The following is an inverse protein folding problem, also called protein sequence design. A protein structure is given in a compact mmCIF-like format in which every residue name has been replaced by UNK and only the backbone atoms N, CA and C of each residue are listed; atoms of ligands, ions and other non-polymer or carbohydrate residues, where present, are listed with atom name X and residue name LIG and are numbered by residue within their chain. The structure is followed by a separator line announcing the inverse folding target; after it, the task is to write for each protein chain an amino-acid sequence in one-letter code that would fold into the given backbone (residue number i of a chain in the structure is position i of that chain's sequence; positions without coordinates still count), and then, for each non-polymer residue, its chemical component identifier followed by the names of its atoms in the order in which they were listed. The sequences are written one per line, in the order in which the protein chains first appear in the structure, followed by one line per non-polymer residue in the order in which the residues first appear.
data_IF_682352640153
#
_entry.id   IF_682352640153
#
_cell.length_a   1.000
_cell.length_b   1.000
_cell.length_c   1.000
_cell.angle_alpha   90.00
_cell.angle_beta   90.00
_cell.angle_gamma   90.00
#
_symmetry.space_group_name_H-M   'P 1'
#
loop_
_entity.id
_entity.type
_entity.pdbx_description
1 polymer ?
#
# COMPACT_ATOMS: atom_id res chain seq x y z
N UNK A 1 81.90 -22.16 -39.71
CA UNK A 1 81.59 -22.33 -38.05
C UNK A 1 80.66 -21.38 -37.61
N UNK A 2 79.18 -21.95 -38.14
CA UNK A 2 78.27 -21.17 -37.95
C UNK A 2 77.39 -21.56 -37.50
N UNK A 3 77.00 -21.30 -36.13
CA UNK A 3 75.96 -21.69 -35.05
C UNK A 3 74.74 -21.33 -35.77
N UNK A 4 73.98 -22.49 -35.60
CA UNK A 4 72.51 -21.87 -35.61
C UNK A 4 71.79 -22.11 -34.27
N UNK A 5 71.44 -21.47 -34.25
CA UNK A 5 70.36 -21.04 -32.99
C UNK A 5 69.06 -21.49 -33.83
N UNK A 6 68.79 -22.31 -32.83
CA UNK A 6 67.10 -23.03 -33.06
C UNK A 6 66.77 -21.69 -31.69
N UNK A 7 65.97 -21.14 -32.45
CA UNK A 7 64.65 -20.65 -31.35
C UNK A 7 63.85 -21.20 -31.15
N UNK A 8 64.06 -22.36 -29.71
CA UNK A 8 63.13 -22.41 -28.97
C UNK A 8 61.92 -21.74 -28.31
N UNK A 9 60.75 -21.77 -29.31
CA UNK A 9 59.56 -20.89 -29.49
C UNK A 9 59.21 -21.88 -28.43
N UNK A 10 59.36 -21.56 -26.68
CA UNK A 10 59.07 -21.59 -25.80
C UNK A 10 56.77 -20.93 -26.06
N UNK A 11 56.24 -22.20 -26.17
CA UNK A 11 54.66 -21.41 -25.80
C UNK A 11 54.25 -21.57 -24.98
N UNK A 12 54.72 -20.17 -24.03
CA UNK A 12 54.23 -19.90 -22.75
C UNK A 12 52.69 -20.47 -22.75
N UNK A 13 52.45 -21.63 -22.53
CA UNK A 13 50.93 -21.74 -21.51
C UNK A 13 50.37 -20.72 -21.07
N UNK A 14 49.64 -19.74 -21.09
CA UNK A 14 49.17 -19.00 -20.04
C UNK A 14 48.21 -19.37 -19.19
N UNK A 15 48.94 -19.43 -17.96
CA UNK A 15 48.12 -20.08 -16.82
C UNK A 15 46.51 -19.75 -16.74
N UNK A 16 45.72 -20.72 -16.65
CA UNK A 16 44.09 -20.22 -16.67
C UNK A 16 43.85 -19.52 -15.30
N UNK A 17 43.83 -18.55 -15.03
CA UNK A 17 43.09 -17.60 -14.22
C UNK A 17 42.16 -17.00 -14.13
N UNK A 18 41.16 -17.49 -14.95
CA UNK A 18 39.78 -17.49 -15.44
C UNK A 18 38.65 -17.97 -14.82
N UNK A 19 38.82 -19.77 -13.80
CA UNK A 19 37.53 -20.55 -13.17
C UNK A 19 36.56 -19.33 -11.95
N UNK A 20 37.81 -18.82 -11.31
CA UNK A 20 37.12 -18.16 -10.05
C UNK A 20 36.11 -16.83 -10.17
N UNK A 21 36.66 -16.15 -11.58
CA UNK A 21 35.45 -14.96 -11.99
C UNK A 21 34.09 -15.61 -12.39
N UNK A 22 34.32 -16.79 -13.44
CA UNK A 22 32.70 -17.17 -13.75
C UNK A 22 31.56 -17.79 -12.87
N UNK A 23 32.55 -18.62 -11.73
CA UNK A 23 31.78 -18.76 -10.85
C UNK A 23 30.95 -18.07 -10.00
N UNK A 24 31.76 -16.79 -9.60
CA UNK A 24 30.87 -15.73 -9.09
C UNK A 24 29.66 -15.19 -9.98
N UNK A 25 29.97 -15.09 -11.81
CA UNK A 25 29.13 -14.23 -12.54
C UNK A 25 28.05 -15.84 -11.98
N UNK A 26 27.90 -16.66 -11.91
CA UNK A 26 27.05 -18.18 -12.16
C UNK A 26 26.19 -17.82 -10.39
N UNK A 27 26.97 -17.20 -9.65
CA UNK A 27 26.01 -17.35 -8.80
C UNK A 27 25.87 -16.31 -8.31
N UNK A 28 25.91 -14.88 -8.73
CA UNK A 28 25.50 -14.04 -9.31
C UNK A 28 23.78 -14.23 -9.83
N UNK A 29 24.26 -14.67 -10.89
CA UNK A 29 22.95 -14.66 -11.99
C UNK A 29 22.07 -15.68 -11.70
N UNK A 30 22.46 -16.76 -10.84
CA UNK A 30 21.33 -17.55 -9.80
C UNK A 30 20.63 -16.89 -8.87
N UNK A 31 21.24 -15.85 -8.28
CA UNK A 31 20.65 -15.71 -6.90
C UNK A 31 20.10 -14.41 -7.49
N UNK A 32 19.87 -13.98 -9.12
CA UNK A 32 18.92 -12.30 -9.43
C UNK A 32 17.58 -13.69 -9.69
N UNK A 33 17.99 -14.99 -10.53
CA UNK A 33 17.04 -15.28 -10.89
C UNK A 33 15.95 -15.82 -9.44
N UNK A 34 16.57 -16.06 -8.55
CA UNK A 34 15.59 -16.67 -7.28
C UNK A 34 15.49 -15.13 -6.74
N UNK A 35 15.73 -14.09 -6.88
CA UNK A 35 15.04 -12.79 -6.41
C UNK A 35 13.86 -12.42 -7.38
N UNK A 36 14.11 -12.36 -9.00
CA UNK A 36 13.27 -12.43 -9.87
C UNK A 36 12.47 -12.86 -9.43
N UNK A 37 12.08 -14.28 -9.42
CA UNK A 37 10.29 -15.41 -8.95
C UNK A 37 9.99 -15.09 -7.99
N UNK A 38 11.10 -14.93 -7.02
CA UNK A 38 9.75 -14.08 -5.58
C UNK A 38 9.51 -12.68 -5.49
N UNK A 39 9.86 -11.48 -6.42
CA UNK A 39 9.13 -10.73 -6.90
C UNK A 39 7.89 -10.73 -7.71
N UNK A 40 8.48 -11.73 -8.60
CA UNK A 40 6.96 -11.62 -9.50
C UNK A 40 6.08 -12.58 -9.06
N UNK A 41 6.37 -13.44 -7.81
CA UNK A 41 5.06 -14.50 -7.50
C UNK A 41 4.59 -13.53 -6.59
N UNK A 42 5.30 -12.92 -5.36
CA UNK A 42 4.78 -11.44 -4.57
C UNK A 42 4.01 -10.64 -5.44
N UNK A 43 4.51 -10.20 -6.57
CA UNK A 43 4.08 -8.84 -7.57
C UNK A 43 2.31 -9.98 -8.06
N UNK A 44 2.19 -10.73 -8.47
CA UNK A 44 0.67 -11.35 -9.09
C UNK A 44 0.16 -11.46 -7.91
N UNK A 45 0.66 -11.89 -7.03
CA UNK A 45 -0.69 -12.47 -5.67
C UNK A 45 -1.06 -10.98 -4.92
N UNK A 46 -0.64 -10.15 -4.81
CA UNK A 46 -0.87 -8.63 -3.99
C UNK A 46 -1.21 -8.10 -5.75
N UNK A 47 -1.18 -8.02 -6.92
CA UNK A 47 -1.95 -7.60 -7.56
C UNK A 47 -3.07 -7.81 -7.87
N UNK A 48 -3.32 -9.74 -7.73
CA UNK A 48 -4.72 -9.77 -7.87
C UNK A 48 -5.61 -9.54 -6.68
N UNK A 49 -4.93 -9.03 -5.76
CA UNK A 49 -5.39 -9.24 -4.21
C UNK A 49 -6.29 -7.59 -4.38
N UNK A 50 -5.34 -6.31 -4.85
CA UNK A 50 -5.44 -5.49 -4.74
C UNK A 50 -6.57 -4.97 -5.90
N UNK A 51 -6.93 -6.18 -6.75
CA UNK A 51 -8.18 -6.06 -8.50
C UNK A 51 -9.38 -6.40 -6.94
N UNK A 52 -9.47 -7.55 -6.90
CA UNK A 52 -10.26 -7.95 -5.91
C UNK A 52 -10.75 -7.32 -5.06
N UNK A 53 -9.83 -6.59 -3.95
CA UNK A 53 -10.26 -5.54 -3.48
C UNK A 53 -10.60 -4.32 -4.20
N UNK A 54 -10.42 -3.94 -4.85
CA UNK A 54 -10.79 -2.49 -6.06
C UNK A 54 -12.40 -2.98 -6.00
N UNK A 55 -12.36 -4.32 -6.82
CA UNK A 55 -14.10 -4.48 -7.14
C UNK A 55 -14.79 -4.44 -5.63
N UNK A 56 -14.10 -5.22 -5.16
CA UNK A 56 -14.90 -5.45 -3.44
C UNK A 56 -15.45 -4.41 -3.34
N UNK A 57 -14.62 -3.43 -3.21
CA UNK A 57 -14.65 -2.18 -2.18
C UNK A 57 -15.62 -1.03 -3.27
N UNK A 58 -15.95 -0.90 -4.46
CA UNK A 58 -16.04 -0.06 -5.09
C UNK A 58 -17.36 -0.70 -5.89
N UNK A 59 -17.76 -1.92 -6.03
CA UNK A 59 -18.62 -2.30 -6.69
C UNK A 59 -19.58 -1.88 -7.78
N UNK A 60 -20.64 -1.46 -7.61
CA UNK A 60 -21.49 -0.87 -8.30
C UNK A 60 -21.14 0.48 -8.97
N UNK A 61 -20.25 0.67 -8.21
CA UNK A 61 -19.88 2.49 -8.73
C UNK A 61 -18.36 2.33 -9.92
N UNK A 62 -17.86 0.98 -9.82
CA UNK A 62 -17.13 0.71 -10.47
C UNK A 62 -17.58 -0.22 -12.37
N UNK A 63 -17.85 1.11 -13.29
CA UNK A 63 -18.40 1.01 -14.23
C UNK A 63 -17.33 0.83 -15.24
N UNK A 64 -15.56 0.98 -14.95
CA UNK A 64 -14.72 0.79 -15.88
C UNK A 64 -13.37 0.16 -15.00
N UNK A 65 -12.56 -0.32 -16.02
CA UNK A 65 -11.41 -1.07 -15.66
C UNK A 65 -10.81 -0.23 -14.71
N UNK A 66 -10.65 0.04 -13.25
CA UNK A 66 -10.05 0.71 -12.38
C UNK A 66 -9.82 -0.20 -11.10
N UNK A 67 -7.84 0.19 -10.78
CA UNK A 67 -7.47 -0.19 -10.33
C UNK A 67 -6.91 0.73 -8.96
N UNK A 68 -7.52 0.80 -7.58
CA UNK A 68 -7.34 1.69 -6.66
C UNK A 68 -5.44 1.47 -6.58
N UNK A 69 -4.87 2.95 -6.53
CA UNK A 69 -3.40 2.88 -6.21
C UNK A 69 -2.77 2.50 -7.48
N UNK A 70 -3.17 2.13 -8.48
CA UNK A 70 -2.18 2.07 -9.82
C UNK A 70 -2.10 3.61 -10.51
N UNK A 71 -1.14 4.09 -10.13
CA UNK A 71 -0.98 5.35 -10.96
C UNK A 71 0.74 5.79 -11.40
N UNK A 72 1.12 6.49 -12.13
CA UNK A 72 2.55 6.99 -12.35
C UNK A 72 3.38 7.24 -11.28
N UNK A 73 2.48 8.20 -10.49
CA UNK A 73 3.35 8.73 -9.23
C UNK A 73 3.21 7.35 -8.05
N UNK A 74 2.78 6.47 -7.85
CA UNK A 74 2.28 5.57 -6.85
C UNK A 74 3.71 4.64 -6.70
N UNK A 75 3.88 4.01 -5.58
CA UNK A 75 4.70 3.01 -5.38
C UNK A 75 4.54 1.90 -5.92
N UNK A 76 3.33 1.70 -6.39
CA UNK A 76 2.87 0.51 -7.27
C UNK A 76 3.74 0.37 -8.32
N UNK A 77 3.70 1.46 -9.01
CA UNK A 77 4.13 1.91 -10.26
C UNK A 77 5.87 1.57 -10.47
N UNK A 78 6.18 2.86 -9.47
CA UNK A 78 7.92 2.01 -9.22
C UNK A 78 8.34 0.37 -8.90
N UNK A 79 7.66 -0.33 -8.39
CA UNK A 79 7.84 -1.50 -7.99
C UNK A 79 7.93 -2.08 -9.49
N UNK A 80 6.48 -1.68 -10.41
CA UNK A 80 6.58 -2.60 -11.36
C UNK A 80 8.50 -2.37 -12.58
N UNK A 81 8.64 -1.24 -12.13
CA UNK A 81 9.86 -0.57 -13.06
C UNK A 81 10.95 -1.63 -11.90
N UNK A 82 11.03 -1.53 -10.78
CA UNK A 82 12.10 -1.76 -10.16
C UNK A 82 12.13 -3.40 -10.62
N UNK A 83 11.21 -4.33 -10.69
CA UNK A 83 10.86 -5.72 -11.35
C UNK A 83 11.44 -5.94 -12.56
N UNK A 84 11.55 -4.84 -13.43
CA UNK A 84 11.67 -5.31 -15.02
C UNK A 84 12.66 -4.78 -15.37
N UNK A 85 13.66 -4.06 -14.58
CA UNK A 85 14.87 -3.43 -14.18
C UNK A 85 15.58 -4.72 -13.41
N UNK A 86 15.02 -5.46 -12.63
CA UNK A 86 16.20 -6.55 -12.01
C UNK A 86 16.35 -7.62 -13.22
N UNK A 87 15.02 -7.99 -13.58
CA UNK A 87 14.95 -8.96 -14.75
C UNK A 87 15.87 -8.47 -15.64
N UNK A 88 15.99 -7.48 -16.61
CA UNK A 88 16.74 -6.72 -17.66
C UNK A 88 18.33 -6.76 -17.24
N UNK A 89 18.46 -6.75 -16.24
CA UNK A 89 19.88 -6.84 -15.16
C UNK A 89 20.47 -8.29 -15.19
N UNK A 90 19.55 -9.11 -15.22
CA UNK A 90 19.54 -10.50 -15.29
C UNK A 90 20.34 -11.10 -16.47
N UNK A 91 19.59 -10.30 -17.57
CA UNK A 91 19.40 -11.01 -19.13
C UNK A 91 20.70 -9.99 -19.16
N UNK A 92 21.46 -8.95 -19.24
CA UNK A 92 22.48 -8.26 -19.71
C UNK A 92 23.84 -9.40 -19.01
N UNK A 93 23.56 -9.40 -17.71
CA UNK A 93 24.64 -10.44 -16.82
C UNK A 93 24.93 -11.07 -17.68
N UNK A 94 23.69 -12.16 -17.82
CA UNK A 94 23.73 -13.15 -18.24
C UNK A 94 25.08 -13.50 -19.67
N UNK A 95 24.52 -12.33 -20.93
CA UNK A 95 24.54 -12.08 -22.28
C UNK A 95 26.15 -11.68 -22.20
N UNK A 96 26.66 -10.98 -21.24
CA UNK A 96 27.62 -10.29 -21.32
C UNK A 96 28.91 -11.91 -20.21
N UNK A 97 28.12 -12.29 -19.37
CA UNK A 97 28.92 -13.29 -19.09
C UNK A 97 29.42 -14.41 -20.10
N UNK A 98 27.78 -14.54 -21.04
CA UNK A 98 28.02 -15.58 -22.14
C UNK A 98 29.17 -15.74 -23.41
N UNK A 99 29.46 -14.29 -23.27
CA UNK A 99 30.18 -13.55 -24.62
C UNK A 99 31.97 -13.83 -23.95
N UNK A 100 32.11 -13.66 -22.72
CA UNK A 100 33.09 -13.52 -22.12
C UNK A 100 33.54 -15.10 -22.19
N UNK A 101 32.43 -16.20 -21.39
CA UNK A 101 33.15 -17.72 -22.07
C UNK A 101 33.38 -17.80 -23.25
N UNK A 102 32.51 -17.75 -23.80
CA UNK A 102 32.80 -18.28 -25.51
C UNK A 102 34.51 -17.50 -25.74
N UNK A 103 34.63 -16.20 -25.53
CA UNK A 103 36.27 -15.59 -26.02
C UNK A 103 37.39 -16.54 -24.88
N UNK A 104 36.81 -16.75 -23.82
CA UNK A 104 38.01 -17.74 -22.66
C UNK A 104 38.34 -18.65 -23.45
N UNK A 105 37.48 -19.38 -24.20
CA UNK A 105 36.97 -20.74 -24.18
C UNK A 105 36.85 -21.83 -23.31
N UNK A 106 36.34 -21.67 -22.17
CA UNK A 106 36.29 -22.27 -20.73
C UNK A 106 34.65 -22.50 -20.78
N UNK A 107 34.26 -23.23 -22.04
CA UNK A 107 32.70 -23.65 -22.49
C UNK A 107 31.77 -24.41 -21.23
N UNK A 108 32.86 -24.24 -19.81
CA UNK A 108 31.90 -25.38 -19.08
C UNK A 108 31.21 -24.56 -18.62
N UNK A 109 30.57 -23.07 -18.46
CA UNK A 109 29.66 -22.67 -17.69
C UNK A 109 29.14 -22.03 -18.77
N UNK A 110 29.21 -22.06 -20.00
CA UNK A 110 27.97 -21.50 -20.90
C UNK A 110 26.71 -22.00 -21.11
N UNK A 111 26.30 -23.45 -20.60
CA UNK A 111 24.79 -24.17 -20.01
C UNK A 111 24.01 -22.70 -19.26
N UNK A 112 24.76 -22.52 -18.04
CA UNK A 112 24.20 -21.98 -16.65
C UNK A 112 23.72 -20.36 -17.30
N UNK A 113 24.81 -19.34 -18.36
CA UNK A 113 24.82 -18.56 -19.08
C UNK A 113 23.10 -18.60 -19.73
N UNK A 114 23.17 -19.47 -20.75
CA UNK A 114 22.20 -19.76 -21.48
C UNK A 114 21.05 -19.64 -20.85
N UNK A 115 20.58 -20.91 -19.77
CA UNK A 115 19.86 -20.55 -19.05
C UNK A 115 19.12 -20.18 -18.39
N UNK A 116 20.07 -18.76 -17.63
CA UNK A 116 19.77 -18.21 -16.86
C UNK A 116 19.76 -16.83 -18.07
N UNK A 117 20.12 -16.51 -19.04
CA UNK A 117 19.62 -15.58 -20.23
C UNK A 117 18.07 -15.89 -20.69
N UNK A 118 17.69 -17.44 -20.89
CA UNK A 118 16.58 -17.73 -21.56
C UNK A 118 15.40 -17.39 -20.43
N UNK A 119 15.52 -18.22 -19.42
CA UNK A 119 14.80 -18.10 -18.17
C UNK A 119 14.59 -16.28 -17.89
N UNK A 120 15.22 -15.60 -17.92
CA UNK A 120 15.15 -14.18 -18.12
C UNK A 120 14.38 -13.77 -18.95
N UNK A 121 14.94 -13.98 -20.38
CA UNK A 121 13.65 -13.47 -21.17
C UNK A 121 12.31 -13.89 -20.97
N UNK A 122 12.04 -15.57 -20.80
CA UNK A 122 10.42 -16.21 -20.33
C UNK A 122 9.90 -15.53 -18.98
N UNK A 123 11.08 -15.10 -18.07
CA UNK A 123 10.67 -14.16 -17.20
C UNK A 123 9.60 -12.62 -17.48
N UNK A 124 10.67 -12.28 -18.38
CA UNK A 124 9.92 -10.80 -18.60
C UNK A 124 8.50 -11.21 -19.71
N UNK A 125 8.87 -11.90 -20.56
CA UNK A 125 7.83 -12.25 -21.09
C UNK A 125 6.27 -12.54 -20.58
N UNK A 126 6.57 -13.50 -19.55
CA UNK A 126 5.44 -14.14 -18.24
C UNK A 126 4.61 -12.90 -17.69
N UNK A 127 5.81 -11.97 -17.72
CA UNK A 127 5.88 -10.29 -16.37
C UNK A 127 4.25 -9.95 -16.97
N UNK A 128 5.19 -9.96 -18.27
CA UNK A 128 4.30 -8.81 -19.54
C UNK A 128 2.71 -9.62 -19.69
N UNK A 129 3.11 -10.52 -20.07
CA UNK A 129 1.49 -11.35 -20.80
C UNK A 129 0.79 -11.59 -18.94
N UNK A 130 1.04 -11.99 -18.15
CA UNK A 130 0.29 -12.29 -16.87
C UNK A 130 -0.05 -10.87 -16.27
N UNK A 131 0.35 -9.67 -16.38
CA UNK A 131 0.09 -8.42 -16.34
C UNK A 131 -1.25 -8.21 -16.86
N UNK A 132 -1.07 -8.12 -18.09
CA UNK A 132 -2.60 -7.96 -19.54
C UNK A 132 -3.57 -8.95 -18.69
N UNK A 133 -3.56 -10.05 -18.96
CA UNK A 133 -4.18 -11.03 -18.62
C UNK A 133 -4.67 -11.13 -17.37
N UNK A 134 -4.40 -11.04 -16.20
CA UNK A 134 -4.89 -10.91 -14.79
C UNK A 134 -5.72 -9.40 -15.35
N UNK A 135 -5.23 -8.44 -15.62
CA UNK A 135 -5.92 -7.26 -15.68
C UNK A 135 -7.15 -7.57 -16.98
N UNK A 136 -7.32 -8.12 -17.98
CA UNK A 136 -8.15 -8.66 -18.90
C UNK A 136 -9.22 -9.79 -17.92
N UNK A 137 -9.11 -10.84 -17.46
CA UNK A 137 -9.84 -11.43 -16.83
C UNK A 137 -10.81 -11.14 -15.84
N UNK A 138 -9.75 -10.31 -15.52
CA UNK A 138 -10.45 -9.57 -13.87
C UNK A 138 -11.59 -8.57 -14.73
N UNK A 139 -11.44 -7.95 -15.32
CA UNK A 139 -12.44 -6.96 -15.86
C UNK A 139 -13.28 -7.43 -17.15
N UNK A 140 -12.79 -8.67 -17.80
CA UNK A 140 -13.87 -8.71 -18.99
C UNK A 140 -15.58 -9.49 -18.28
N UNK A 141 -16.13 -8.21 -17.41
CA UNK A 141 -17.62 -8.57 -17.52
C UNK A 141 -17.91 -7.25 -18.25
N UNK A 142 -19.28 -7.42 -18.41
CA UNK A 142 -19.98 -6.32 -19.37
C UNK A 142 -20.29 -5.16 -18.50
N UNK A 143 -20.62 -5.34 -17.11
CA UNK A 143 -20.19 -3.60 -16.46
C UNK A 143 -19.27 -3.09 -16.51
N UNK A 144 -18.01 -3.78 -16.76
CA UNK A 144 -16.56 -2.58 -17.07
C UNK A 144 -16.67 -2.59 -18.44
N UNK A 145 -17.32 -1.03 -19.04
CA UNK A 145 -17.36 -0.65 -20.16
C UNK A 145 -16.44 -0.15 -20.55
N UNK A 146 -15.80 0.20 -21.92
CA UNK A 146 -14.69 0.27 -22.43
C UNK A 146 -14.84 2.19 -22.68
N UNK A 147 -15.82 2.25 -23.26
CA UNK A 147 -15.47 3.46 -24.04
C UNK A 147 -16.49 4.69 -23.14
N UNK A 148 -15.95 6.02 -22.82
CA UNK A 148 -16.08 6.60 -22.24
C UNK A 148 -18.04 7.28 -22.03
N UNK A 149 -18.45 7.09 -23.20
CA UNK A 149 -19.84 7.51 -23.74
C UNK A 149 -20.67 6.04 -22.92
N UNK A 150 -20.16 4.84 -22.88
CA UNK A 150 -20.71 3.93 -22.55
C UNK A 150 -20.81 3.94 -20.86
N UNK A 151 -19.42 4.27 -20.13
CA UNK A 151 -19.63 4.34 -18.47
C UNK A 151 -20.20 5.28 -18.29
N UNK A 152 -20.31 6.81 -19.19
CA UNK A 152 -21.37 7.56 -18.81
C UNK A 152 -22.77 6.89 -18.86
N UNK A 153 -23.26 6.24 -19.91
CA UNK A 153 -24.80 6.20 -20.01
C UNK A 153 -25.21 5.09 -18.64
N UNK A 154 -23.81 4.68 -18.41
CA UNK A 154 -24.03 3.57 -17.23
C UNK A 154 -24.13 3.92 -16.17
N UNK A 155 -23.41 5.22 -15.63
CA UNK A 155 -23.62 6.17 -14.52
C UNK A 155 -25.09 6.88 -14.31
N UNK A 156 -25.46 7.06 -15.77
CA UNK A 156 -26.66 7.64 -15.18
C UNK A 156 -27.82 6.80 -15.31
N UNK A 157 -27.53 5.76 -15.55
CA UNK A 157 -28.84 4.52 -15.27
C UNK A 157 -28.36 4.00 -13.97
N UNK A 158 -27.36 4.40 -13.11
CA UNK A 158 -26.92 4.03 -11.82
C UNK A 158 -27.55 5.19 -10.84
N UNK A 159 -27.67 6.78 -11.74
CA UNK A 159 -28.18 7.51 -10.81
C UNK A 159 -29.12 7.46 -10.64
N UNK A 160 -30.53 6.75 -11.80
CA UNK A 160 -31.71 6.41 -11.97
C UNK A 160 -31.99 5.03 -10.38
N UNK A 161 -31.62 3.64 -10.84
CA UNK A 161 -31.06 3.50 -10.13
C UNK A 161 -31.58 3.66 -8.56
N UNK A 162 -30.95 4.29 -7.87
CA UNK A 162 -30.19 4.83 -6.72
C UNK A 162 -31.37 6.38 -6.42
N UNK A 163 -32.13 6.91 -7.19
CA UNK A 163 -32.52 8.08 -6.80
C UNK A 163 -33.02 8.30 -5.69
N UNK A 164 -33.69 7.20 -5.24
CA UNK A 164 -34.58 7.32 -3.93
C UNK A 164 -33.31 7.73 -2.71
N UNK A 165 -32.33 7.04 -2.69
CA UNK A 165 -30.93 6.97 -1.97
C UNK A 165 -30.23 8.43 -2.20
N UNK A 166 -30.47 8.59 -3.06
CA UNK A 166 -29.50 10.53 -3.82
C UNK A 166 -29.98 11.56 -2.61
N UNK A 167 -29.42 12.46 -1.87
CA UNK A 167 -29.43 13.49 -1.25
C UNK A 167 -29.56 14.36 -2.62
N UNK A 168 -31.23 15.25 -2.39
CA UNK A 168 -31.45 16.34 -3.44
C UNK A 168 -30.32 17.42 -2.95
N UNK A 169 -30.47 17.55 -1.42
CA UNK A 169 -30.14 18.71 -0.72
C UNK A 169 -28.50 18.74 -0.61
N UNK A 170 -27.75 17.96 -1.62
CA UNK A 170 -26.33 17.74 -0.82
C UNK A 170 -25.67 19.41 -0.81
N UNK A 171 -24.17 19.50 -0.29
CA UNK A 171 -24.11 21.16 -0.13
C UNK A 171 -23.18 21.47 -1.23
N UNK A 172 -23.58 22.87 -1.78
CA UNK A 172 -22.40 23.14 -2.55
C UNK A 172 -20.99 22.98 -2.71
N UNK A 173 -20.54 23.72 -1.56
CA UNK A 173 -19.21 23.71 -1.10
C UNK A 173 -19.34 23.14 0.34
N UNK A 174 -18.24 22.85 0.59
CA UNK A 174 -17.77 21.92 2.15
C UNK A 174 -16.42 23.27 2.17
N UNK A 175 -16.70 23.71 3.56
CA UNK A 175 -14.99 24.20 3.90
C UNK A 175 -14.96 23.36 5.37
N UNK A 176 -13.48 23.16 5.97
CA UNK A 176 -12.99 22.93 6.70
C UNK A 176 -12.10 23.69 7.30
N UNK A 177 -12.19 23.52 8.64
CA UNK A 177 -10.72 24.28 9.46
C UNK A 177 -9.77 23.58 10.17
N UNK A 178 -9.05 23.65 8.75
CA UNK A 178 -7.55 22.97 8.67
C UNK A 178 -6.72 23.53 9.68
N UNK A 179 -6.88 24.45 10.13
CA UNK A 179 -5.96 24.90 11.04
C UNK A 179 -6.44 24.26 12.84
N UNK A 180 -7.50 24.18 12.79
CA UNK A 180 -8.14 23.67 14.06
C UNK A 180 -7.86 21.96 13.96
N UNK A 181 -7.94 21.46 12.76
CA UNK A 181 -7.19 19.75 12.35
C UNK A 181 -6.25 19.57 12.43
N UNK A 182 -5.47 20.57 12.12
CA UNK A 182 -3.92 20.56 12.68
C UNK A 182 -3.24 20.40 13.60
N UNK A 183 -3.91 20.92 14.00
CA UNK A 183 -3.45 20.86 15.62
C UNK A 183 -4.12 19.60 16.90
N UNK A 184 -4.75 18.85 16.12
CA UNK A 184 -5.34 17.55 16.37
C UNK A 184 -4.82 16.60 15.60
N UNK A 185 -4.96 16.84 14.52
CA UNK A 185 -4.02 15.95 13.15
C UNK A 185 -3.34 16.07 12.57
N UNK A 186 -1.93 15.92 12.31
CA UNK A 186 -0.65 17.01 11.33
C UNK A 186 -0.96 16.36 10.20
N UNK A 187 -1.81 15.37 9.80
CA UNK A 187 -1.24 14.36 8.68
C UNK A 187 -2.91 14.60 7.79
N UNK A 188 -4.14 14.32 8.82
CA UNK A 188 -5.35 14.66 7.87
C UNK A 188 -5.89 15.96 7.01
N UNK A 189 -4.93 17.04 7.33
CA UNK A 189 -5.16 18.61 6.45
C UNK A 189 -5.13 18.28 5.38
N UNK A 190 -3.65 17.76 4.68
CA UNK A 190 -3.20 17.12 3.72
C UNK A 190 -4.48 16.18 3.15
N UNK A 191 -5.22 15.60 3.59
CA UNK A 191 -5.75 14.79 2.55
C UNK A 191 -7.27 15.31 2.84
N UNK A 192 -8.04 15.80 3.65
CA UNK A 192 -8.80 16.70 3.14
C UNK A 192 -9.27 17.81 2.53
N UNK A 193 -7.49 18.84 2.19
CA UNK A 193 -7.40 19.77 1.40
C UNK A 193 -7.78 19.14 0.20
N UNK A 194 -7.19 18.04 -0.33
CA UNK A 194 -7.40 17.22 -2.06
C UNK A 194 -8.89 16.93 -1.84
N UNK A 195 -9.69 16.02 -0.59
CA UNK A 195 -10.91 15.85 -0.81
C UNK A 195 -11.27 16.79 -1.18
N UNK A 196 -11.48 18.07 -0.66
CA UNK A 196 -12.50 18.83 0.06
C UNK A 196 -12.37 20.08 -1.58
N UNK A 197 -10.89 19.65 -1.76
CA UNK A 197 -10.59 21.06 -3.13
C UNK A 197 -11.41 19.97 -4.51
N UNK A 198 -11.49 18.72 -4.76
CA UNK A 198 -12.05 17.79 -5.77
C UNK A 198 -13.45 17.79 -5.28
N UNK A 199 -13.98 18.16 -4.18
CA UNK A 199 -15.55 18.33 -4.13
C UNK A 199 -15.75 19.27 -4.22
N UNK A 200 -15.44 20.24 -4.05
CA UNK A 200 -15.67 21.59 -4.37
C UNK A 200 -16.29 22.17 -5.70
N UNK A 201 -14.93 21.38 -6.74
CA UNK A 201 -14.19 21.88 -7.81
C UNK A 201 -14.73 20.88 -8.91
N UNK A 202 -15.74 19.78 -8.55
CA UNK A 202 -16.18 18.81 -9.16
C UNK A 202 -16.74 18.79 -10.70
N UNK A 203 -17.49 19.76 -10.73
CA UNK A 203 -18.23 20.25 -11.58
C UNK A 203 -17.34 20.62 -12.70
N UNK A 204 -16.33 21.44 -12.41
CA UNK A 204 -15.43 22.19 -13.52
C UNK A 204 -13.84 21.02 -13.90
N UNK A 205 -14.57 20.02 -13.58
CA UNK A 205 -13.45 18.60 -13.98
C UNK A 205 -14.06 17.70 -15.25
N UNK A 206 -13.17 18.24 -16.28
CA UNK A 206 -13.45 16.96 -17.07
C UNK A 206 -13.82 15.70 -16.52
N UNK A 207 -14.84 14.90 -17.02
CA UNK A 207 -15.48 13.42 -16.87
C UNK A 207 -13.98 12.38 -16.99
N UNK A 208 -13.67 12.66 -18.00
CA UNK A 208 -12.41 11.38 -17.81
C UNK A 208 -11.56 11.59 -16.95
N UNK A 209 -11.02 12.58 -15.80
CA UNK A 209 -10.55 13.02 -14.62
C UNK A 209 -11.42 12.64 -13.34
N UNK A 210 -12.55 13.73 -13.81
CA UNK A 210 -13.50 13.53 -12.80
C UNK A 210 -14.09 12.28 -12.04
N UNK A 211 -14.31 10.82 -12.83
CA UNK A 211 -14.43 9.66 -12.87
C UNK A 211 -13.05 8.66 -11.83
N UNK A 212 -12.31 9.02 -12.32
CA UNK A 212 -11.11 7.99 -11.43
C UNK A 212 -10.96 9.02 -10.06
N UNK A 213 -11.12 10.36 -9.98
CA UNK A 213 -10.74 10.56 -8.38
C UNK A 213 -11.71 10.43 -7.65
N UNK A 214 -13.37 10.35 -8.02
CA UNK A 214 -14.09 10.05 -7.37
C UNK A 214 -14.51 8.71 -7.16
N UNK A 215 -13.59 7.87 -8.04
CA UNK A 215 -13.56 6.61 -7.66
C UNK A 215 -12.21 6.06 -6.36
N UNK A 216 -11.23 7.31 -6.37
CA UNK A 216 -10.44 7.03 -5.55
C UNK A 216 -10.63 7.46 -4.21
N UNK A 217 -11.39 8.65 -4.14
CA UNK A 217 -11.99 9.08 -2.35
C UNK A 217 -13.19 8.09 -1.95
N UNK A 218 -14.31 7.25 -3.23
CA UNK A 218 -14.79 6.65 -3.24
C UNK A 218 -14.56 5.43 -1.53
N UNK A 219 -13.66 5.09 -2.92
CA UNK A 219 -12.49 3.24 -2.41
C UNK A 219 -12.11 4.16 -1.13
N UNK A 220 -11.49 5.13 -0.76
CA UNK A 220 -10.33 5.43 0.50
C UNK A 220 -11.88 5.40 1.63
N UNK A 221 -12.97 6.34 1.58
CA UNK A 221 -13.76 6.28 2.55
C UNK A 221 -14.32 4.89 2.84
N UNK A 222 -14.68 4.25 1.65
CA UNK A 222 -15.37 2.99 1.67
C UNK A 222 -14.32 1.57 2.75
N UNK A 223 -13.25 2.06 2.56
CA UNK A 223 -12.40 0.89 2.80
C UNK A 223 -11.47 1.58 4.13
N UNK A 224 -11.76 2.91 4.66
CA UNK A 224 -11.64 3.19 6.16
C UNK A 224 -12.81 2.83 7.00
N UNK A 225 -13.56 2.91 6.79
CA UNK A 225 -15.33 2.33 7.34
C UNK A 225 -14.87 0.72 7.62
N UNK A 226 -14.63 -0.03 6.58
CA UNK A 226 -14.48 -1.55 6.51
C UNK A 226 -13.38 -1.94 7.63
N UNK A 227 -12.46 -1.23 7.91
CA UNK A 227 -11.42 -1.40 8.72
C UNK A 227 -11.11 -0.76 10.07
N UNK A 228 -11.91 0.12 9.98
CA UNK A 228 -12.26 0.87 11.59
C UNK A 228 -13.25 -0.50 12.05
N UNK A 229 -14.46 -0.86 11.50
CA UNK A 229 -15.12 -1.86 11.89
C UNK A 229 -14.32 -2.37 12.23
N UNK A 230 -13.70 -3.36 11.34
CA UNK A 230 -12.66 -4.43 12.35
C UNK A 230 -11.68 -4.26 13.40
N UNK A 231 -11.01 -2.87 13.39
CA UNK A 231 -10.40 -2.79 14.41
C UNK A 231 -11.06 -2.79 15.70
N UNK A 232 -12.27 -1.80 15.44
CA UNK A 232 -12.93 -1.64 17.06
C UNK A 232 -13.39 -2.87 17.21
N UNK A 233 -14.06 -4.00 16.35
CA UNK A 233 -14.42 -5.33 16.83
C UNK A 233 -12.81 -6.09 17.72
N UNK A 234 -11.98 -6.25 17.04
CA UNK A 234 -10.58 -6.28 17.22
C UNK A 234 -9.97 -5.92 18.86
N UNK A 235 -10.52 -4.44 19.18
CA UNK A 235 -10.63 -4.33 20.70
C UNK A 235 -11.56 -4.44 21.36
N UNK A 236 -12.50 -4.62 21.14
CA UNK A 236 -13.53 -5.37 22.55
C UNK A 236 -13.17 -6.41 22.35
N UNK A 237 -13.09 -7.42 21.54
CA UNK A 237 -12.60 -8.52 22.07
C UNK A 237 -11.51 -8.98 22.59
N UNK A 238 -10.73 -7.94 22.72
CA UNK A 238 -9.15 -8.15 23.52
C UNK A 238 -9.52 -7.33 24.68
N UNK A 239 -10.22 -6.43 24.92
CA UNK A 239 -11.08 -5.70 25.96
C UNK A 239 -11.59 -6.77 26.82
N UNK A 240 -12.47 -7.80 26.31
CA UNK A 240 -13.24 -8.81 26.98
C UNK A 240 -12.15 -9.88 27.26
N UNK A 241 -11.40 -10.11 26.67
CA UNK A 241 -10.30 -11.38 27.14
C UNK A 241 -9.12 -11.06 28.56
N UNK A 242 -9.16 -9.44 28.69
CA UNK A 242 -8.63 -8.49 29.45
C UNK A 242 -9.32 -9.08 30.72
N UNK A 243 -10.75 -8.45 30.44
CA UNK A 243 -11.57 -8.91 31.52
C UNK A 243 -11.42 -9.97 32.08
N UNK A 244 -11.56 -10.81 31.42
CA UNK A 244 -11.58 -12.81 31.64
C UNK A 244 -10.50 -12.84 32.18
N UNK A 245 -9.43 -12.46 32.38
CA UNK A 245 -8.37 -12.34 32.51
C UNK A 245 -8.00 -12.04 34.28
N UNK A 246 -8.93 -11.35 34.48
CA UNK A 246 -8.97 -10.08 35.92
C UNK A 246 -10.31 -10.77 36.32
N UNK A 247 -11.06 -11.40 35.68
CA UNK A 247 -11.98 -12.04 36.50
C UNK A 247 -11.46 -13.58 36.90
N UNK A 248 -10.16 -14.11 36.76
CA UNK A 248 -9.73 -15.22 37.62
C UNK A 248 -10.28 -14.90 39.13
N UNK A 249 -11.35 -15.43 39.18
CA UNK A 249 -11.66 -15.93 40.71
C UNK A 249 -10.60 -16.15 41.59
N UNK A 250 -9.89 -15.20 42.24
CA UNK A 250 -8.58 -15.72 43.45
C UNK A 250 -8.85 -16.78 43.92
N UNK A 251 -10.03 -17.50 44.15
CA UNK A 251 -10.06 -19.07 44.82
C UNK A 251 -9.45 -20.04 44.29
N UNK A 252 -9.28 -20.41 43.18
CA UNK A 252 -8.29 -21.46 42.51
C UNK A 252 -6.82 -21.26 42.74
N UNK A 253 -6.44 -20.42 42.77
CA UNK A 253 -4.82 -20.02 42.08
C UNK A 253 -4.29 -20.52 43.76
N UNK A 254 -3.01 -21.09 43.62
CA UNK A 254 -1.70 -22.04 44.42
C UNK A 254 -1.58 -20.10 44.98
N UNK A 255 -0.81 -20.32 46.09
CA UNK A 255 0.23 -19.55 46.98
C UNK A 255 1.29 -18.86 45.68
N UNK A 256 1.90 -19.25 44.94
CA UNK A 256 3.16 -19.57 44.05
C UNK A 256 1.83 -18.58 42.48
N UNK A 257 1.01 -19.10 42.17
CA UNK A 257 0.65 -18.19 41.33
C UNK A 257 0.19 -16.83 41.47
N UNK A 258 -0.55 -16.40 42.47
CA UNK A 258 -0.64 -15.20 43.53
C UNK A 258 0.59 -14.74 43.96
N UNK A 259 1.43 -14.87 43.92
CA UNK A 259 3.02 -14.23 44.06
C UNK A 259 3.50 -13.59 42.74
N UNK A 260 3.39 -14.50 41.65
CA UNK A 260 3.89 -14.11 40.79
C UNK A 260 3.11 -13.61 39.94
N UNK A 261 1.52 -13.10 39.85
CA UNK A 261 1.10 -12.43 39.39
C UNK A 261 0.82 -11.15 39.94
N UNK A 262 1.04 -10.51 41.50
CA UNK A 262 1.18 -10.01 42.30
C UNK A 262 3.01 -9.08 41.78
N UNK A 263 3.92 -9.88 41.60
CA UNK A 263 4.94 -9.85 40.83
C UNK A 263 4.94 -9.09 39.33
N UNK A 264 4.17 -9.37 38.92
CA UNK A 264 3.77 -8.86 37.53
C UNK A 264 2.93 -7.76 37.51
N UNK A 265 2.39 -7.51 38.05
CA UNK A 265 1.73 -6.84 38.35
C UNK A 265 2.98 -5.42 39.57
N UNK A 266 3.40 -5.38 40.06
CA UNK A 266 4.47 -4.46 40.83
C UNK A 266 5.09 -4.47 39.70
N UNK A 267 5.78 -5.27 38.69
CA UNK A 267 6.66 -4.59 38.00
C UNK A 267 6.10 -3.17 36.74
N UNK A 268 4.87 -4.27 36.05
CA UNK A 268 4.26 -3.13 35.28
C UNK A 268 3.90 -1.82 36.28
N UNK A 269 3.62 -1.62 37.09
CA UNK A 269 3.16 -0.62 37.94
C UNK A 269 4.52 0.37 38.30
N UNK A 270 6.05 -0.55 38.66
CA UNK A 270 6.89 0.38 38.43
C UNK A 270 7.67 0.55 37.09
N UNK A 271 7.62 0.33 36.13
CA UNK A 271 7.65 0.50 34.66
C UNK A 271 6.77 1.58 34.44
N UNK A 272 5.17 2.08 34.94
CA UNK A 272 4.73 3.38 34.46
C UNK A 272 5.13 4.14 35.26
N UNK A 273 5.43 4.02 36.38
CA UNK A 273 5.85 4.98 37.61
C UNK A 273 7.42 5.92 36.52
N UNK A 274 8.04 4.92 36.26
CA UNK A 274 9.22 5.16 35.74
C UNK A 274 9.28 5.70 34.23
N UNK A 275 8.36 5.63 33.44
CA UNK A 275 7.67 6.12 32.28
C UNK A 275 6.80 7.90 32.85
N UNK A 276 6.04 8.11 33.58
CA UNK A 276 5.29 9.03 34.16
C UNK A 276 6.47 10.33 35.01
N UNK A 277 7.80 9.69 35.18
CA UNK A 277 8.43 10.98 36.13
C UNK A 277 8.92 11.91 35.15
N UNK A 278 9.48 11.44 34.20
CA UNK A 278 9.31 12.09 32.88
C UNK A 278 8.82 12.64 31.88
N UNK A 279 7.49 12.61 32.07
CA UNK A 279 6.53 13.40 31.87
C UNK A 279 6.10 14.79 32.34
N UNK A 280 6.41 14.32 33.94
CA UNK A 280 6.64 15.65 34.67
C UNK A 280 7.56 17.00 34.17
N UNK A 281 8.47 16.78 33.89
CA UNK A 281 9.12 17.88 33.49
C UNK A 281 9.37 18.09 31.88
N UNK A 282 8.69 17.70 31.04
CA UNK A 282 8.36 17.94 29.50
C UNK A 282 7.51 19.13 29.40
N UNK A 283 7.87 20.14 28.52
CA UNK A 283 6.48 20.95 28.44
C UNK A 283 5.74 20.47 27.57
N UNK A 284 4.21 20.57 27.87
CA UNK A 284 3.10 20.26 27.01
C UNK A 284 3.07 19.80 25.58
N UNK A 285 4.05 21.06 24.95
CA UNK A 285 4.07 20.73 23.37
C UNK A 285 4.70 19.45 22.89
N UNK A 286 6.18 19.61 23.69
CA UNK A 286 7.09 18.39 23.36
C UNK A 286 6.27 17.27 24.04
N UNK A 287 5.27 16.78 25.48
CA UNK A 287 5.08 15.80 25.58
C UNK A 287 3.81 15.20 24.43
N UNK A 288 2.85 16.38 23.84
CA UNK A 288 2.42 15.90 22.80
C UNK A 288 2.73 15.66 21.39
N UNK A 289 3.89 16.22 21.23
CA UNK A 289 4.76 15.26 20.29
C UNK A 289 5.53 14.28 20.27
N UNK A 290 6.19 13.57 21.75
CA UNK A 290 6.52 12.36 21.82
C UNK A 290 5.23 11.07 21.70
N UNK A 291 4.36 12.18 22.62
CA UNK A 291 2.67 11.44 22.76
C UNK A 291 2.40 10.84 21.49
N UNK A 292 2.52 11.74 20.23
CA UNK A 292 2.22 11.72 18.85
C UNK A 292 3.13 10.23 18.16
N UNK A 293 4.21 10.51 18.32
CA UNK A 293 5.63 9.82 17.77
C UNK A 293 4.99 8.15 18.46
N UNK A 294 4.97 8.05 19.95
CA UNK A 294 4.21 6.95 20.36
C UNK A 294 3.48 6.27 20.36
N UNK A 295 2.39 7.00 19.54
CA UNK A 295 0.74 6.44 19.37
C UNK A 295 1.49 5.73 17.82
N UNK A 296 2.01 6.72 16.99
CA UNK A 296 2.12 6.37 15.40
C UNK A 296 3.23 4.71 15.33
N UNK A 297 3.99 4.77 16.21
CA UNK A 297 5.21 4.17 16.23
C UNK A 297 4.80 2.69 17.12
N UNK A 298 3.36 2.93 17.92
CA UNK A 298 2.68 1.59 18.36
C UNK A 298 2.04 1.33 17.20
N UNK A 299 1.58 1.77 16.93
CA UNK A 299 -0.17 0.92 15.79
C UNK A 299 0.99 0.93 14.76
N UNK A 300 2.45 1.49 13.91
CA UNK A 300 3.08 0.89 13.05
C UNK A 300 3.28 -0.53 13.19
N UNK A 301 3.58 -0.91 14.62
CA UNK A 301 3.81 -2.25 15.37
C UNK A 301 2.59 -2.98 15.80
N UNK A 302 1.90 -2.84 15.85
CA UNK A 302 0.22 -3.28 16.13
C UNK A 302 -0.27 -3.96 15.16
N UNK A 303 -0.77 -5.59 15.58
CA UNK A 303 -1.24 -6.59 14.66
C UNK A 303 -2.37 -6.00 13.96
N UNK A 304 -3.28 -4.96 15.47
CA UNK A 304 -4.34 -4.84 14.59
C UNK A 304 -4.45 -3.12 13.46
N UNK A 305 -3.76 -2.69 13.82
CA UNK A 305 -2.92 -1.70 12.65
C UNK A 305 -2.65 -1.88 11.22
N UNK A 306 -1.85 -3.16 10.88
CA UNK A 306 -1.11 -3.75 9.85
C UNK A 306 -2.16 -3.49 8.47
N UNK A 307 -3.50 -3.75 8.89
CA UNK A 307 -4.43 -3.64 7.34
C UNK A 307 -4.15 -2.13 6.76
N UNK A 308 -3.93 -1.35 8.00
CA UNK A 308 -3.58 0.42 6.91
C UNK A 308 -2.37 0.87 7.02
N UNK A 309 -1.39 -0.04 7.42
CA UNK A 309 -0.01 0.44 7.50
C UNK A 309 0.20 0.39 5.91
N UNK A 310 0.75 1.56 5.18
CA UNK A 310 1.31 1.57 3.78
C UNK A 310 2.59 0.39 3.32
N UNK A 311 1.64 -0.23 1.91
CA UNK A 311 2.03 -1.24 2.03
C UNK A 311 2.71 -1.19 0.11
N UNK A 312 3.91 -1.26 -0.38
CA UNK A 312 3.94 -0.69 -1.65
C UNK A 312 3.26 -1.74 -2.33
N UNK A 313 3.55 -3.54 -2.17
CA UNK A 313 2.67 -4.30 -3.00
C UNK A 313 1.50 -4.07 -3.23
N UNK A 314 0.42 -3.84 -2.08
CA UNK A 314 -1.03 -3.72 -2.00
C UNK A 314 -1.01 -2.41 -1.94
N UNK A 315 -1.85 -2.13 -3.60
CA UNK A 315 -1.54 -0.48 -3.97
C UNK A 315 -2.65 0.65 -3.37
N UNK A 316 -3.35 -0.33 -3.21
CA UNK A 316 -4.46 0.57 -2.50
C UNK A 316 -4.45 0.43 -0.99
N UNK A 317 -3.26 0.43 -0.25
CA UNK A 317 -2.84 0.48 1.32
C UNK A 317 -1.96 1.75 0.76
N UNK A 318 -1.76 3.11 0.81
CA UNK A 318 -1.54 4.03 0.07
C UNK A 318 -1.29 5.14 1.21
N UNK A 319 -0.52 6.61 1.03
CA UNK A 319 0.19 6.95 2.19
C UNK A 319 -1.58 7.79 2.94
N UNK A 320 -2.68 8.22 1.98
CA UNK A 320 -3.61 8.93 2.10
C UNK A 320 -4.66 8.07 3.35
N UNK A 321 -4.65 6.38 3.06
CA UNK A 321 -5.32 5.95 3.95
C UNK A 321 -4.61 5.53 5.35
N UNK A 322 -2.92 5.58 5.45
CA UNK A 322 -2.54 5.79 6.34
C UNK A 322 -2.63 6.53 7.46
N UNK A 323 -3.00 8.36 6.80
CA UNK A 323 -3.06 9.43 7.02
C UNK A 323 -4.49 9.25 8.08
N UNK A 324 -5.56 8.19 7.47
CA UNK A 324 -6.25 8.91 7.83
C UNK A 324 -6.57 7.85 9.33
N UNK A 325 -6.10 7.07 9.40
CA UNK A 325 -5.58 6.39 10.43
C UNK A 325 -4.63 7.06 11.39
N UNK A 326 -3.80 7.76 11.43
CA UNK A 326 -2.97 8.71 12.44
C UNK A 326 -3.58 8.82 13.63
N UNK A 327 -4.95 9.27 13.64
CA UNK A 327 -5.50 9.31 15.22
C UNK A 327 -7.49 9.29 14.27
N UNK A 328 -8.31 8.40 14.44
CA UNK A 328 -8.99 8.36 13.84
C UNK A 328 -10.70 9.11 14.97
N UNK A 329 -9.87 9.22 16.84
CA UNK A 329 -10.82 9.92 17.48
C UNK A 329 -10.94 11.19 17.62
N UNK A 330 -10.67 11.49 16.01
CA UNK A 330 -10.36 12.93 15.99
C UNK A 330 -11.50 13.95 15.65
N UNK A 331 -11.89 15.10 15.94
CA UNK A 331 -12.91 16.00 15.67
C UNK A 331 -13.29 16.61 14.34
N UNK A 332 -13.91 16.76 13.54
CA UNK A 332 -13.70 17.76 12.24
C UNK A 332 -14.77 18.94 12.47
N UNK A 333 -14.03 19.80 11.99
CA UNK A 333 -14.93 20.99 12.36
C UNK A 333 -15.14 21.29 10.95
N UNK A 334 -16.38 21.71 10.61
CA UNK A 334 -16.72 21.91 8.97
C UNK A 334 -18.39 22.94 9.00
N UNK A 335 -18.27 23.40 7.57
CA UNK A 335 -18.94 24.39 7.42
C UNK A 335 -19.76 24.10 5.79
N UNK A 336 -21.32 23.96 5.76
CA UNK A 336 -21.60 23.79 4.59
C UNK A 336 -22.74 24.61 3.43
N UNK A 337 -22.78 26.02 4.73
CA UNK A 337 -23.77 27.11 4.59
C UNK A 337 -22.77 28.19 4.15
N UNK A 338 -21.43 28.60 3.35
CA UNK A 338 -20.80 29.49 3.23
C UNK A 338 -20.29 30.24 4.89
N UNK A 339 -20.15 29.28 5.92
CA UNK A 339 -19.45 29.87 7.33
C UNK A 339 -21.13 30.02 7.87
N UNK A 340 -22.53 29.87 8.15
CA UNK A 340 -23.21 30.43 8.75
C UNK A 340 -23.36 29.65 9.77
N UNK A 341 -23.08 27.86 9.79
CA UNK A 341 -23.17 27.25 10.53
C UNK A 341 -22.39 26.36 10.89
N UNK A 342 -21.59 26.33 11.81
CA UNK A 342 -20.36 25.49 11.87
C UNK A 342 -20.71 24.24 12.89
N UNK A 343 -20.05 23.22 12.30
CA UNK A 343 -20.81 21.75 12.43
C UNK A 343 -19.72 21.07 12.71
N UNK A 344 -19.58 19.77 13.93
CA UNK A 344 -18.41 18.89 14.59
C UNK A 344 -19.12 17.88 15.15
N UNK A 345 -18.18 16.82 13.79
CA UNK A 345 -18.37 15.71 13.99
C UNK A 345 -16.94 14.53 14.11
N UNK A 346 -17.37 13.88 14.92
CA UNK A 346 -15.89 12.35 14.62
C UNK A 346 -15.82 12.13 13.67
N UNK A 347 -14.22 12.34 13.30
CA UNK A 347 -13.83 11.54 11.75
C UNK A 347 -14.74 10.26 11.02
N UNK A 348 -15.08 9.49 12.07
CA UNK A 348 -16.26 8.55 11.26
C UNK A 348 -16.97 8.99 10.60
N UNK A 349 -18.19 9.30 11.34
CA UNK A 349 -19.32 10.09 11.20
C UNK A 349 -18.73 11.06 10.27
N UNK A 350 -18.28 12.02 10.11
CA UNK A 350 -17.91 12.88 9.11
C UNK A 350 -17.88 12.29 7.68
N UNK A 351 -16.88 11.07 7.78
CA UNK A 351 -16.72 10.36 6.44
C UNK A 351 -17.59 9.42 5.87
N UNK A 352 -18.85 9.31 6.76
CA UNK A 352 -20.10 8.59 6.51
C UNK A 352 -21.41 9.31 5.32
N UNK A 353 -21.05 10.93 6.28
CA UNK A 353 -21.99 12.15 6.05
C UNK A 353 -21.11 12.68 4.63
N UNK A 354 -19.75 12.73 4.14
CA UNK A 354 -18.71 13.15 3.18
C UNK A 354 -19.45 12.00 2.19
N UNK A 355 -19.32 10.86 2.47
CA UNK A 355 -19.76 9.74 1.34
C UNK A 355 -20.91 10.28 0.59
N UNK A 356 -22.21 9.98 1.39
CA UNK A 356 -23.39 10.64 0.77
C UNK A 356 -23.10 12.00 -0.33
N UNK A 357 -22.57 13.32 0.60
CA UNK A 357 -22.66 13.81 -0.45
C UNK A 357 -21.74 14.02 -1.86
N UNK A 358 -20.76 13.11 -1.60
CA UNK A 358 -19.74 12.58 -2.58
C UNK A 358 -20.77 12.34 -3.86
N UNK A 359 -21.28 11.04 -3.14
CA UNK A 359 -22.17 9.86 -3.87
C UNK A 359 -23.22 11.02 -4.96
N UNK A 360 -23.93 11.63 -3.62
CA UNK A 360 -25.03 12.29 -4.50
C UNK A 360 -24.52 13.41 -5.88
N UNK A 361 -22.90 14.36 -4.94
CA UNK A 361 -23.10 15.34 -6.19
C UNK A 361 -22.17 14.84 -7.37
N UNK A 362 -21.79 13.70 -7.35
CA UNK A 362 -21.19 13.32 -8.46
C UNK A 362 -22.43 12.75 -9.18
N UNK A 363 -23.33 11.45 -9.14
CA UNK A 363 -24.04 11.32 -9.60
C UNK A 363 -25.30 11.98 -10.11
N UNK A 364 -25.87 13.36 -9.41
CA UNK A 364 -26.83 14.25 -9.75
C UNK A 364 -26.35 14.58 -10.62
N UNK A 365 -24.85 15.51 -11.02
CA UNK A 365 -24.71 16.88 -12.03
C UNK A 365 -24.23 16.18 -13.17
N UNK A 366 -24.08 13.98 -13.54
CA UNK A 366 -23.84 13.80 -14.87
C UNK A 366 -25.20 14.15 -15.36
N UNK A 367 -25.53 14.93 -16.53
CA UNK A 367 -26.13 15.57 -17.21
C UNK A 367 -26.57 14.95 -18.67
#
# INVERSE_FOLDING_TARGET
MNEILYDTSSSATSTQKASGSFLLFSAIVTLLMIVNMYLLIKYFINYKRTIDKTQKVLSEYLVKDYIQGLSFKSNAFFNIIIIVLIIFSQVFISLFALVRVYNSGNVSYAPVFIAAYEIGLIMLGAFVISHFVLRYVKFNYPQYKNTNEDVYNELVSLKELKKEALDKNYPKKISIDLKKLRSSNVLLPNVFSKWIGFYNDMSEIEFKKQYPLFLSQLFKIKYFAEVNESIEKGKSLNIESEKNKLTVEPANLTKIEKEVLWMEQADRKAKILKETEDLSKMSKEEFNKKYEEYVYSARTIDPLYQPVSKNSWLFYRDAEIEDLFYNTNVSITYTMDEGKKINEDMLPDFLIKYQDYLISKFLLNIE
#
